data_IF_623566953352
#
_entry.id   IF_623566953352
#
_cell.length_a   1.000
_cell.length_b   1.000
_cell.length_c   1.000
_cell.angle_alpha   90.00
_cell.angle_beta   90.00
_cell.angle_gamma   90.00
#
_symmetry.space_group_name_H-M   'P 1'
#
loop_
_entity.id
_entity.type
_entity.pdbx_description
1 polymer ?
#
# COMPACT_ATOMS: atom_id res chain seq x y z
N UNK A 1 21.93 23.51 -5.50
CA UNK A 1 20.92 22.69 -4.25
C UNK A 1 21.02 20.84 -4.91
N UNK A 2 21.29 20.30 -3.72
CA UNK A 2 20.80 19.02 -4.38
C UNK A 2 19.58 18.39 -3.76
N UNK A 3 18.87 17.54 -4.75
CA UNK A 3 17.75 16.93 -4.32
C UNK A 3 17.06 16.21 -2.99
N UNK A 4 18.35 16.16 -2.01
CA UNK A 4 18.14 15.70 -1.10
C UNK A 4 18.31 16.61 0.22
N UNK A 5 18.71 17.53 -0.37
CA UNK A 5 18.63 18.73 0.10
C UNK A 5 17.79 19.73 0.16
N UNK A 6 17.02 19.79 -0.83
CA UNK A 6 15.62 19.85 -0.56
C UNK A 6 14.45 19.27 -0.26
N UNK A 7 14.85 17.93 -0.04
CA UNK A 7 13.61 16.97 0.74
C UNK A 7 13.87 17.69 2.08
N UNK A 8 15.36 17.71 2.37
CA UNK A 8 15.50 17.85 4.28
C UNK A 8 14.91 18.96 4.63
N UNK A 9 15.23 20.46 4.06
CA UNK A 9 14.49 21.26 3.97
C UNK A 9 12.57 21.59 4.09
N UNK A 10 12.06 20.82 4.14
CA UNK A 10 10.79 20.95 4.48
C UNK A 10 9.83 19.20 4.48
N UNK A 11 9.82 18.68 5.37
CA UNK A 11 8.66 17.63 6.35
C UNK A 11 7.92 17.35 5.14
N UNK A 12 6.94 18.29 4.62
CA UNK A 12 5.88 18.35 3.76
C UNK A 12 6.71 17.63 2.68
N UNK A 13 7.20 18.14 1.69
CA UNK A 13 7.93 18.07 0.72
C UNK A 13 8.47 16.54 0.72
N UNK A 14 8.60 15.84 1.33
CA UNK A 14 9.19 14.85 1.95
C UNK A 14 8.10 13.54 1.86
N UNK A 15 7.28 14.19 2.29
CA UNK A 15 5.84 13.21 2.82
C UNK A 15 5.36 13.28 1.31
N UNK A 16 5.40 14.08 0.49
CA UNK A 16 4.66 14.04 -0.96
C UNK A 16 5.73 13.55 -1.96
N UNK A 17 7.15 13.47 -1.55
CA UNK A 17 7.32 12.59 -2.77
C UNK A 17 7.86 11.17 -1.99
N UNK A 18 7.20 10.45 -1.21
CA UNK A 18 7.05 9.49 -0.44
C UNK A 18 5.72 8.93 -1.11
N UNK A 19 4.66 9.70 -0.96
CA UNK A 19 3.57 8.96 -1.68
C UNK A 19 3.67 8.78 -3.37
N UNK A 20 4.42 10.32 -4.17
CA UNK A 20 4.24 10.25 -5.31
C UNK A 20 5.08 8.74 -5.40
N UNK A 21 6.16 8.43 -4.85
CA UNK A 21 6.74 7.34 -5.20
C UNK A 21 6.34 5.95 -5.06
N UNK A 22 5.37 5.98 -3.54
CA UNK A 22 4.46 5.04 -3.50
C UNK A 22 3.83 4.67 -4.24
N UNK A 23 2.65 5.89 -4.80
CA UNK A 23 2.06 5.81 -6.02
C UNK A 23 2.30 5.37 -7.10
N UNK A 24 3.72 5.90 -8.01
CA UNK A 24 4.10 5.58 -8.90
C UNK A 24 4.82 3.82 -8.73
N UNK A 25 5.13 3.32 -7.67
CA UNK A 25 5.53 2.09 -7.69
C UNK A 25 4.41 0.95 -7.44
N UNK A 26 3.46 1.69 -7.12
CA UNK A 26 2.21 0.90 -7.07
C UNK A 26 1.61 0.31 -8.24
N UNK A 27 1.32 1.95 -9.00
CA UNK A 27 0.83 1.88 -10.55
C UNK A 27 1.83 1.12 -11.62
N UNK A 28 3.34 1.45 -11.70
CA UNK A 28 4.18 0.44 -12.00
C UNK A 28 4.06 -1.12 -12.17
N UNK A 29 3.69 -1.67 -11.00
CA UNK A 29 3.58 -2.88 -10.49
C UNK A 29 2.25 -3.27 -11.07
N UNK A 30 1.24 -2.67 -11.13
CA UNK A 30 -0.23 -3.61 -11.95
C UNK A 30 0.43 -3.36 -13.15
N UNK A 31 0.56 -1.82 -13.77
CA UNK A 31 0.78 -2.09 -15.24
C UNK A 31 1.50 -3.20 -15.85
N UNK A 32 2.68 -3.89 -15.35
CA UNK A 32 3.33 -4.58 -15.14
C UNK A 32 3.51 -6.12 -15.51
N UNK A 33 2.21 -5.90 -14.68
CA UNK A 33 1.37 -7.11 -14.60
C UNK A 33 0.93 -7.66 -15.91
N UNK A 34 1.52 -9.13 -16.79
CA UNK A 34 1.72 -9.71 -17.96
C UNK A 34 -0.06 -9.98 -18.47
N UNK A 35 -1.03 -9.46 -17.63
CA UNK A 35 -2.57 -10.10 -18.04
C UNK A 35 -2.94 -8.91 -19.03
N UNK A 36 -3.89 -9.03 -20.26
CA UNK A 36 -4.18 -8.96 -21.08
C UNK A 36 -5.16 -8.05 -21.50
N UNK A 37 -5.42 -7.50 -19.40
CA UNK A 37 -6.54 -6.04 -19.28
C UNK A 37 -5.81 -4.92 -19.49
N UNK A 38 -6.44 -4.27 -19.97
CA UNK A 38 -6.24 -2.79 -20.01
C UNK A 38 -6.59 -2.13 -18.73
N UNK A 39 -5.65 -1.45 -18.10
CA UNK A 39 -5.41 -0.69 -17.21
C UNK A 39 -6.73 0.09 -17.23
N UNK A 40 -7.45 0.33 -16.34
CA UNK A 40 -8.72 0.64 -16.04
C UNK A 40 -8.62 2.16 -15.46
N UNK A 41 -10.12 2.82 -15.21
CA UNK A 41 -10.20 3.76 -14.16
C UNK A 41 -10.45 3.67 -12.72
N UNK A 42 -10.29 1.46 -12.36
CA UNK A 42 -10.38 1.50 -10.80
C UNK A 42 -9.12 1.43 -10.41
N UNK A 43 -7.77 1.40 -11.04
CA UNK A 43 -6.43 1.05 -10.84
C UNK A 43 -6.02 2.83 -11.20
N UNK A 44 -6.12 3.44 -11.82
CA UNK A 44 -5.75 5.02 -12.02
C UNK A 44 -6.89 5.37 -10.77
N UNK A 45 -7.85 5.21 -10.56
CA UNK A 45 -8.35 5.52 -8.97
C UNK A 45 -7.90 5.18 -7.83
N UNK A 46 -7.02 4.08 -7.56
CA UNK A 46 -6.49 3.11 -6.63
C UNK A 46 -5.24 3.74 -5.91
N UNK A 47 -4.53 4.17 -7.63
CA UNK A 47 -3.12 5.01 -7.30
C UNK A 47 -2.96 6.21 -6.88
N UNK A 48 -4.36 6.93 -7.63
CA UNK A 48 -4.60 8.53 -6.80
C UNK A 48 -5.26 8.49 -5.47
N UNK A 49 -5.55 7.55 -4.46
CA UNK A 49 -6.28 7.25 -3.34
C UNK A 49 -4.71 6.78 -2.99
N UNK A 50 -4.06 6.15 -3.01
CA UNK A 50 -2.95 5.49 -2.41
C UNK A 50 -2.41 7.08 -2.08
N UNK A 51 -1.59 7.72 -3.28
CA UNK A 51 -0.96 9.18 -3.20
C UNK A 51 -1.71 10.13 -1.87
N UNK A 52 -3.36 10.17 -1.56
CA UNK A 52 -4.01 11.07 -1.03
C UNK A 52 -3.75 10.49 0.52
N UNK A 53 -3.59 8.96 0.29
CA UNK A 53 -3.81 8.54 1.56
C UNK A 53 -2.24 8.39 2.61
N UNK A 54 -1.77 8.23 1.33
CA UNK A 54 -0.01 8.18 2.30
C UNK A 54 0.77 9.80 2.20
N UNK A 55 0.44 10.73 1.47
CA UNK A 55 0.37 12.58 2.00
C UNK A 55 -0.49 12.85 3.58
N UNK A 56 -1.53 12.56 3.40
CA UNK A 56 -2.34 12.89 4.56
C UNK A 56 -1.88 11.89 5.55
N UNK A 57 -0.85 10.60 6.04
CA UNK A 57 -0.20 9.67 6.57
C UNK A 57 -0.29 10.56 8.01
N UNK A 58 0.42 11.43 8.57
CA UNK A 58 0.81 12.20 9.61
C UNK A 58 -0.40 12.72 10.36
N UNK A 59 -1.79 12.80 10.09
CA UNK A 59 -2.99 13.31 10.39
C UNK A 59 -3.47 12.32 11.11
N UNK A 60 -3.82 11.35 10.71
CA UNK A 60 -4.71 10.00 11.54
C UNK A 60 -4.56 8.82 10.87
N UNK A 61 -2.78 7.95 11.08
CA UNK A 61 -2.55 6.92 10.01
C UNK A 61 -3.40 5.78 10.43
N UNK A 62 -3.82 5.93 11.51
CA UNK A 62 -4.61 4.61 11.96
C UNK A 62 -6.09 4.36 10.97
N UNK A 63 -6.47 6.29 11.12
CA UNK A 63 -7.45 5.70 10.11
C UNK A 63 -7.57 5.48 8.93
N UNK A 64 -6.94 6.05 7.81
CA UNK A 64 -6.24 6.07 6.81
C UNK A 64 -5.38 4.24 6.38
N UNK A 65 -4.56 3.86 7.85
CA UNK A 65 -4.56 2.62 7.40
C UNK A 65 -5.69 1.69 6.82
N UNK A 66 -7.22 2.03 7.79
CA UNK A 66 -8.63 0.92 7.85
C UNK A 66 -8.89 1.86 6.49
N UNK A 67 -8.92 3.03 6.01
CA UNK A 67 -9.60 3.08 4.79
C UNK A 67 -8.68 2.53 3.71
N UNK A 68 -7.64 2.30 4.12
CA UNK A 68 -6.69 1.68 2.97
C UNK A 68 -6.92 0.10 3.05
N UNK A 69 -7.14 -0.68 3.81
CA UNK A 69 -7.80 -1.76 4.15
C UNK A 69 -8.80 -2.00 3.55
N UNK A 70 -9.80 -1.38 3.53
CA UNK A 70 -11.41 -1.48 2.95
C UNK A 70 -11.15 -1.16 1.60
N UNK A 71 -10.65 -0.41 0.89
CA UNK A 71 -10.39 -0.44 0.03
C UNK A 71 -9.83 -1.16 -1.02
N UNK A 72 -8.96 -1.68 -0.47
CA UNK A 72 -8.07 -2.92 -1.04
C UNK A 72 -9.22 -3.97 -1.00
N UNK A 73 -9.89 -4.21 -0.04
CA UNK A 73 -10.71 -5.28 0.14
C UNK A 73 -11.74 -5.17 -0.61
N UNK A 74 -12.42 -3.98 -0.96
CA UNK A 74 -13.85 -3.85 -2.13
C UNK A 74 -12.96 -3.94 -3.53
N UNK A 75 -11.62 -3.36 -3.95
CA UNK A 75 -11.27 -3.13 -5.18
C UNK A 75 -11.47 -4.83 -5.43
N UNK A 76 -10.32 -5.65 -4.84
CA UNK A 76 -10.47 -6.81 -4.83
C UNK A 76 -11.57 -7.36 -5.31
N UNK A 77 -12.52 -7.54 -4.38
CA UNK A 77 -14.06 -8.14 -4.33
C UNK A 77 -14.78 -7.97 -5.66
N UNK A 78 -14.66 -6.56 -5.95
CA UNK A 78 -15.44 -6.45 -7.16
C UNK A 78 -14.40 -6.69 -8.46
N UNK A 79 -13.52 -6.04 -8.70
CA UNK A 79 -12.75 -5.91 -10.09
C UNK A 79 -11.48 -7.49 -10.36
N UNK A 80 -11.38 -8.24 -9.01
CA UNK A 80 -10.79 -9.45 -8.89
C UNK A 80 -9.23 -9.09 -9.54
N UNK A 81 -9.05 -7.98 -9.44
CA UNK A 81 -7.48 -7.73 -9.96
C UNK A 81 -6.72 -6.93 -8.53
N UNK A 82 -5.09 -6.90 -8.74
CA UNK A 82 -4.09 -6.44 -8.18
C UNK A 82 -4.48 -5.02 -7.95
N UNK A 83 -4.16 -4.56 -6.88
CA UNK A 83 -4.10 -3.13 -6.14
C UNK A 83 -3.09 -2.10 -6.15
N UNK A 84 -2.79 -0.98 -6.52
CA UNK A 84 -1.91 -0.22 -6.41
C UNK A 84 -1.47 0.17 -4.66
N UNK A 85 -2.52 0.04 -4.00
CA UNK A 85 -3.13 0.32 -2.64
C UNK A 85 -2.32 -0.55 -1.36
N UNK A 86 -1.38 -1.41 -2.06
CA UNK A 86 -1.01 -2.57 -1.06
C UNK A 86 0.58 -1.82 -0.39
N UNK A 87 1.24 -1.17 -1.36
CA UNK A 87 1.73 0.00 -1.15
C UNK A 87 1.97 0.82 -0.01
N UNK A 88 0.91 1.74 -0.10
CA UNK A 88 0.18 2.40 0.88
C UNK A 88 -0.45 1.69 2.26
N UNK A 89 -0.62 0.67 1.73
CA UNK A 89 -0.64 0.23 3.38
C UNK A 89 0.74 -0.25 4.40
N UNK A 90 1.47 -0.58 3.71
CA UNK A 90 2.90 -0.58 4.13
C UNK A 90 4.11 0.62 4.66
N UNK A 91 3.04 1.84 3.81
CA UNK A 91 3.92 3.35 4.47
C UNK A 91 2.95 3.25 5.88
N UNK A 92 1.56 3.21 5.25
CA UNK A 92 0.22 3.75 6.80
C UNK A 92 0.88 3.12 8.12
N UNK A 93 1.15 1.04 7.81
CA UNK A 93 1.73 0.62 8.99
C UNK A 93 3.08 1.01 9.56
N UNK A 94 3.86 1.31 8.78
CA UNK A 94 4.85 1.85 9.09
C UNK A 94 4.60 2.90 9.98
N UNK A 95 4.11 3.39 9.84
CA UNK A 95 3.62 4.80 10.19
C UNK A 95 3.31 5.26 11.47
N UNK A 96 2.40 4.35 11.22
CA UNK A 96 1.21 3.61 12.70
C UNK A 96 2.31 3.11 13.46
N UNK A 97 2.73 2.53 13.16
CA UNK A 97 3.90 1.09 14.35
C UNK A 97 4.80 2.30 14.95
N UNK A 98 5.48 3.19 14.36
CA UNK A 98 6.40 4.44 14.98
C UNK A 98 5.59 5.27 16.36
N UNK A 99 4.42 5.75 15.59
CA UNK A 99 3.73 5.93 17.20
C UNK A 99 2.93 4.99 18.18
N UNK A 100 3.33 3.55 18.26
CA UNK A 100 2.50 2.55 19.25
C UNK A 100 4.01 1.83 20.43
N UNK A 101 3.71 1.92 21.60
CA UNK A 101 4.46 1.19 22.31
C UNK A 101 4.56 -0.25 21.47
N UNK A 102 6.07 -1.22 21.12
CA UNK A 102 6.33 -2.30 20.36
C UNK A 102 5.31 -3.42 20.61
N UNK A 103 4.96 -3.42 21.57
CA UNK A 103 3.81 -5.18 21.99
C UNK A 103 2.58 -4.44 20.65
N UNK A 104 2.02 -3.20 20.91
CA UNK A 104 1.49 -2.83 19.93
C UNK A 104 1.35 -2.76 18.45
N UNK A 105 2.86 -2.27 18.27
CA UNK A 105 3.18 -2.35 16.73
C UNK A 105 3.10 -3.58 16.35
N UNK A 106 3.56 -4.52 16.98
CA UNK A 106 3.74 -6.31 17.02
C UNK A 106 2.05 -6.49 16.62
N UNK A 107 1.46 -6.44 17.74
CA UNK A 107 -0.08 -6.72 17.69
C UNK A 107 -1.03 -5.95 15.70
N UNK A 108 -0.81 -4.91 15.47
CA UNK A 108 -1.04 -4.18 14.25
C UNK A 108 -0.59 -5.02 13.47
N UNK A 109 0.86 -5.09 13.29
CA UNK A 109 1.84 -5.79 12.32
C UNK A 109 0.86 -7.33 11.73
N UNK A 110 0.62 -7.85 12.98
CA UNK A 110 0.37 -9.22 12.61
C UNK A 110 -1.20 -9.11 12.48
N UNK A 111 -2.36 -7.85 12.74
CA UNK A 111 -3.59 -7.89 12.10
C UNK A 111 -3.42 -7.41 10.68
N UNK A 112 -2.69 -6.88 10.26
CA UNK A 112 -2.28 -6.30 8.81
C UNK A 112 -2.14 -7.47 7.81
N UNK A 113 -0.78 -8.51 9.13
CA UNK A 113 -0.60 -9.35 7.77
C UNK A 113 -1.38 -10.55 7.39
N UNK A 114 -2.21 -11.03 8.81
CA UNK A 114 -3.36 -11.91 8.56
C UNK A 114 -4.19 -11.32 7.85
N UNK A 115 -4.93 -10.24 7.94
CA UNK A 115 -5.51 -9.65 6.81
C UNK A 115 -5.01 -9.52 4.96
N UNK A 116 -3.98 -9.38 5.06
CA UNK A 116 -3.39 -9.23 4.19
C UNK A 116 -3.56 -10.83 3.38
N UNK A 117 -2.67 -11.73 3.84
CA UNK A 117 -2.77 -13.39 4.03
C UNK A 117 -4.44 -13.83 3.52
N UNK A 118 -5.52 -13.46 4.00
CA UNK A 118 -6.64 -13.55 4.04
C UNK A 118 -6.70 -12.81 2.50
N UNK A 119 -7.14 -11.61 2.35
CA UNK A 119 -7.38 -10.97 1.11
C UNK A 119 -6.73 -12.01 -0.24
N UNK A 120 -5.15 -12.37 0.37
CA UNK A 120 -4.62 -13.37 -0.81
C UNK A 120 -5.14 -14.36 -1.06
N UNK A 121 -5.85 -14.75 -0.01
CA UNK A 121 -6.20 -16.40 -0.62
C UNK A 121 -7.58 -16.48 -1.02
N UNK A 122 -8.18 -14.85 -0.70
CA UNK A 122 -9.70 -15.05 -1.50
C UNK A 122 -9.38 -14.14 -3.32
N UNK A 123 -8.04 -14.09 -3.43
CA UNK A 123 -8.03 -13.89 -5.23
C UNK A 123 -6.61 -14.73 -5.62
N UNK A 124 -6.81 -15.91 -5.01
CA UNK A 124 -5.62 -17.10 -4.92
C UNK A 124 -6.43 -18.86 -5.49
N UNK A 125 -7.48 -18.38 -6.18
CA UNK A 125 -7.96 -19.57 -6.29
C UNK A 125 -7.56 -19.15 -8.04
N UNK A 126 -7.06 -18.38 -8.47
CA UNK A 126 -7.00 -18.05 -10.35
C UNK A 126 -5.74 -17.89 -10.75
N UNK A 127 -4.46 -17.63 -10.11
CA UNK A 127 -2.97 -17.55 -10.49
C UNK A 127 -1.90 -16.77 -10.07
N UNK A 128 -2.03 -16.39 -8.31
CA UNK A 128 -0.96 -15.43 -8.12
C UNK A 128 0.09 -16.62 -6.99
N UNK A 129 0.12 -17.40 -7.49
CA UNK A 129 1.05 -18.59 -6.95
C UNK A 129 2.41 -17.12 -6.35
N UNK A 130 2.91 -16.32 -7.25
CA UNK A 130 4.28 -15.63 -7.12
C UNK A 130 4.10 -14.66 -6.07
N UNK A 131 2.94 -13.89 -5.83
CA UNK A 131 2.57 -13.10 -5.06
C UNK A 131 3.03 -13.31 -3.13
N UNK A 132 3.08 -14.37 -3.16
CA UNK A 132 3.28 -15.58 -1.90
C UNK A 132 4.61 -15.28 -1.62
N UNK A 133 5.73 -15.27 -2.89
CA UNK A 133 6.95 -15.24 -2.59
C UNK A 133 7.25 -13.84 -1.88
N UNK A 134 6.93 -12.87 -2.77
CA UNK A 134 7.28 -11.65 -2.79
C UNK A 134 6.79 -11.28 -1.21
N UNK A 135 5.75 -11.65 -0.70
CA UNK A 135 5.07 -11.34 1.19
C UNK A 135 6.23 -12.23 2.06
N UNK A 136 6.65 -13.52 1.50
CA UNK A 136 7.43 -14.46 2.22
C UNK A 136 8.95 -13.52 2.19
N UNK A 137 9.34 -12.84 0.91
CA UNK A 137 10.73 -12.00 1.12
C UNK A 137 10.91 -10.83 1.83
N UNK A 138 9.77 -10.13 2.21
CA UNK A 138 9.54 -9.21 2.75
C UNK A 138 9.56 -9.31 4.55
N UNK A 139 8.92 -10.09 4.99
CA UNK A 139 9.03 -10.80 6.44
C UNK A 139 10.63 -11.67 7.09
N UNK A 140 11.02 -12.20 6.05
CA UNK A 140 12.62 -12.50 6.11
C UNK A 140 13.77 -11.45 6.55
#
# INVERSE_FOLDING_TARGET
>A
MSAIAWLRADPRRRDVAIAAVTALLGTLLVLGAPDDHDAGWPEVAAGVGAFVLVALRRWQPFVLLAVAMVWTTVHVAVWDRPTPMVFAILVLLTTACIRLERWSAIGLGAVVAAWLYTVGLITNETEYGDARAVIGIAWA
#
